data_IF_057602176932
#
_entry.id   IF_057602176932
#
_cell.length_a   1.000
_cell.length_b   1.000
_cell.length_c   1.000
_cell.angle_alpha   90.00
_cell.angle_beta   90.00
_cell.angle_gamma   90.00
#
_symmetry.space_group_name_H-M   'P 1'
#
loop_
_entity.id
_entity.type
_entity.pdbx_description
1 polymer ?
#
# COMPACT_ATOMS: atom_id res chain seq x y z
N UNK A 1 30.97 -1.26 24.71
CA UNK A 1 30.53 -2.76 23.99
C UNK A 1 28.94 -3.04 24.19
N UNK A 2 27.76 -2.80 24.05
CA UNK A 2 26.83 -3.05 24.11
C UNK A 2 25.92 -3.71 23.07
N UNK A 3 25.84 -5.20 23.20
CA UNK A 3 25.35 -5.97 22.42
C UNK A 3 23.85 -5.67 22.11
N UNK A 4 23.50 -4.88 20.53
CA UNK A 4 22.13 -4.75 20.10
C UNK A 4 21.41 -6.33 20.25
N UNK A 5 20.92 -7.17 21.41
CA UNK A 5 20.12 -8.31 21.28
C UNK A 5 19.02 -8.79 19.74
N UNK A 6 19.48 -9.18 18.76
CA UNK A 6 18.95 -9.53 18.24
C UNK A 6 17.49 -10.47 18.47
N UNK A 7 16.59 -9.83 18.29
CA UNK A 7 15.40 -10.54 18.53
C UNK A 7 14.83 -11.84 18.26
N UNK A 8 14.65 -12.70 18.20
CA UNK A 8 14.36 -14.16 17.24
C UNK A 8 13.04 -14.07 16.44
N UNK A 9 13.35 -14.45 15.16
CA UNK A 9 11.34 -14.38 14.69
C UNK A 9 10.67 -14.34 15.72
N UNK A 10 10.61 -15.74 16.70
CA UNK A 10 9.50 -15.91 17.54
C UNK A 10 8.84 -14.94 18.43
N UNK A 11 9.98 -13.72 18.88
CA UNK A 11 9.85 -12.69 19.96
C UNK A 11 9.24 -11.40 19.20
N UNK A 12 9.23 -11.49 17.42
CA UNK A 12 8.73 -10.22 16.49
C UNK A 12 7.06 -10.04 17.22
N UNK A 13 6.84 -8.94 17.73
CA UNK A 13 5.02 -9.09 17.23
C UNK A 13 4.48 -8.01 16.40
N UNK A 14 3.57 -8.51 15.22
CA UNK A 14 3.72 -7.85 14.46
C UNK A 14 1.91 -7.13 14.42
N UNK A 15 1.15 -6.20 14.66
CA UNK A 15 -0.01 -5.91 14.90
C UNK A 15 -0.94 -6.10 13.63
N UNK A 16 -2.08 -6.82 13.25
CA UNK A 16 -2.09 -7.33 12.30
C UNK A 16 -3.94 -7.00 12.45
N UNK A 17 -4.43 -6.46 11.52
CA UNK A 17 -5.96 -5.90 11.32
C UNK A 17 -6.74 -7.27 10.66
N UNK A 18 -6.35 -7.31 9.64
CA UNK A 18 -7.07 -8.52 8.45
C UNK A 18 -6.07 -8.96 8.25
N UNK A 19 -6.12 -10.61 7.83
CA UNK A 19 -5.92 -11.16 6.93
C UNK A 19 -6.86 -11.92 5.68
N UNK A 20 -6.60 -11.72 4.63
CA UNK A 20 -8.05 -11.95 3.75
C UNK A 20 -7.27 -12.43 2.54
N UNK A 21 -8.42 -13.09 1.39
CA UNK A 21 -7.92 -13.82 0.12
C UNK A 21 -8.03 -15.19 0.04
N UNK A 22 -7.74 -15.51 -1.11
CA UNK A 22 -6.92 -14.78 -2.23
C UNK A 22 -7.41 -13.90 -2.93
N UNK A 23 -7.65 -12.61 -3.61
CA UNK A 23 -8.45 -11.98 -3.89
C UNK A 23 -7.24 -11.76 -5.09
N UNK A 24 -7.73 -10.54 -5.57
CA UNK A 24 -7.29 -9.38 -6.99
C UNK A 24 -6.18 -8.16 -6.28
N UNK A 25 -5.30 -7.88 -6.42
CA UNK A 25 -4.81 -6.47 -6.13
C UNK A 25 -5.30 -6.25 -6.92
N UNK A 26 -6.33 -4.76 -6.47
CA UNK A 26 -7.04 -3.68 -7.20
C UNK A 26 -6.21 -2.24 -7.59
N UNK A 27 -4.73 -2.45 -7.56
CA UNK A 27 -4.18 -0.96 -7.68
C UNK A 27 -3.28 -1.08 -8.20
N UNK A 28 -2.56 0.08 -8.60
CA UNK A 28 -1.24 0.29 -9.04
C UNK A 28 -0.49 -0.72 -9.99
N UNK A 29 0.65 -0.90 -9.91
CA UNK A 29 1.03 -1.76 -10.58
C UNK A 29 1.10 -3.20 -10.66
N UNK A 30 0.61 -3.98 -10.26
CA UNK A 30 -0.30 -5.17 -9.38
C UNK A 30 -1.54 -5.34 -9.80
N UNK A 31 -1.88 -4.44 -10.39
CA UNK A 31 -3.99 -4.43 -10.52
C UNK A 31 -4.26 -5.88 -11.10
N UNK A 32 -5.05 -6.51 -10.63
CA UNK A 32 -5.39 -8.01 -11.34
C UNK A 32 -4.37 -8.76 -10.90
N UNK A 33 -3.31 -8.71 -10.21
CA UNK A 33 -2.41 -9.90 -9.12
C UNK A 33 -3.12 -10.52 -8.24
N UNK A 34 -3.36 -12.11 -8.68
CA UNK A 34 -3.72 -12.70 -7.30
C UNK A 34 -3.00 -12.22 -6.37
N UNK A 35 -3.59 -12.24 -5.22
CA UNK A 35 -2.72 -11.75 -3.87
C UNK A 35 -3.40 -11.83 -2.69
N UNK A 36 -2.80 -12.37 -1.42
CA UNK A 36 -3.35 -12.78 0.08
C UNK A 36 -2.66 -11.58 0.58
N UNK A 37 -3.81 -10.29 1.36
CA UNK A 37 -3.43 -9.24 1.52
C UNK A 37 -2.91 -9.66 3.32
N UNK A 38 -2.18 -9.39 3.66
CA UNK A 38 -2.47 -8.88 5.33
C UNK A 38 -1.73 -7.66 5.90
N UNK A 39 -3.27 -6.87 6.13
CA UNK A 39 -3.36 -5.33 6.69
C UNK A 39 -3.06 -5.27 7.93
N UNK A 40 -2.17 -4.45 8.16
CA UNK A 40 -1.52 -4.27 9.18
C UNK A 40 -2.55 -3.00 10.47
N UNK A 41 -2.24 -3.23 11.58
CA UNK A 41 -3.18 -1.86 12.07
C UNK A 41 -2.24 -0.91 12.94
N UNK A 42 -2.51 0.13 12.69
CA UNK A 42 -1.90 1.70 12.85
C UNK A 42 -1.20 2.20 11.87
N UNK A 43 -1.47 3.70 11.36
CA UNK A 43 -1.20 4.93 10.86
C UNK A 43 -0.72 5.71 11.38
N UNK A 44 0.74 6.41 10.88
CA UNK A 44 0.99 7.90 11.46
C UNK A 44 0.94 9.03 10.40
N UNK A 45 -0.39 8.67 9.31
CA UNK A 45 -1.12 9.74 8.49
C UNK A 45 -2.51 9.19 9.12
N UNK A 46 -3.60 10.54 8.92
CA UNK A 46 -5.06 10.85 9.01
C UNK A 46 -5.52 11.45 7.81
N UNK A 47 -5.69 10.89 6.81
CA UNK A 47 -6.39 11.09 5.36
C UNK A 47 -7.57 11.37 5.87
N UNK A 48 -7.66 12.30 4.85
CA UNK A 48 -9.45 12.83 5.57
C UNK A 48 -10.20 11.89 4.43
N UNK A 49 -9.95 11.00 3.64
CA UNK A 49 -10.30 10.17 2.39
C UNK A 49 -10.31 8.79 2.47
N UNK A 50 -9.75 8.13 4.23
CA UNK A 50 -9.45 6.72 4.43
C UNK A 50 -10.15 5.85 4.09
N UNK A 51 -9.93 5.06 2.99
CA UNK A 51 -10.99 3.90 2.97
C UNK A 51 -10.55 2.28 4.21
N UNK A 52 -9.25 2.91 4.97
CA UNK A 52 -8.90 1.56 5.77
C UNK A 52 -9.14 2.38 7.55
N UNK A 53 -10.45 3.02 7.77
CA UNK A 53 -10.47 3.48 9.20
C UNK A 53 -9.80 2.61 10.25
N UNK A 54 -10.50 1.44 9.57
CA UNK A 54 -10.06 0.42 11.03
C UNK A 54 -9.27 -0.21 11.36
N UNK A 55 -8.29 -0.43 10.47
CA UNK A 55 -6.66 -0.29 10.32
C UNK A 55 -6.00 1.11 11.20
N UNK A 56 -6.41 2.30 10.62
CA UNK A 56 -5.58 3.50 11.20
C UNK A 56 -6.09 3.98 12.80
N UNK A 57 -7.47 4.16 13.12
CA UNK A 57 -8.04 4.85 13.90
C UNK A 57 -7.22 3.93 15.47
N UNK A 58 -6.61 4.85 16.45
CA UNK A 58 -6.45 4.33 17.70
C UNK A 58 -7.88 3.20 18.57
N UNK A 59 -8.94 3.66 18.24
CA UNK A 59 -10.55 3.38 18.74
C UNK A 59 -10.32 1.51 18.31
N UNK A 60 -9.85 1.60 17.09
CA UNK A 60 -10.01 -0.21 16.89
C UNK A 60 -8.55 -0.99 17.07
N UNK A 61 -7.97 -0.43 17.74
CA UNK A 61 -6.69 -1.03 18.68
C UNK A 61 -6.93 -2.33 18.89
N UNK A 62 -7.72 -2.42 19.80
CA UNK A 62 -7.84 -3.60 20.27
C UNK A 62 -8.43 -4.83 19.69
N UNK A 63 -9.15 -4.61 18.45
CA UNK A 63 -9.18 -5.51 17.39
C UNK A 63 -8.15 -5.96 16.55
N UNK A 64 -7.29 -5.38 16.71
CA UNK A 64 -5.57 -5.39 15.67
C UNK A 64 -4.88 -6.61 16.66
N UNK A 65 -4.79 -7.57 16.17
CA UNK A 65 -4.37 -8.92 16.87
C UNK A 65 -2.77 -8.98 16.65
N UNK A 66 -1.93 -8.99 17.95
CA UNK A 66 -0.53 -8.95 17.96
C UNK A 66 -0.29 -10.65 17.41
N UNK A 67 -0.02 -10.99 16.44
CA UNK A 67 0.65 -12.17 15.89
C UNK A 67 2.50 -12.23 15.41
N UNK A 68 2.38 -13.11 15.42
CA UNK A 68 3.84 -13.52 15.78
C UNK A 68 4.28 -13.63 13.96
N UNK A 69 4.86 -13.66 13.28
CA UNK A 69 5.76 -14.46 11.98
C UNK A 69 4.75 -15.71 12.10
N UNK A 70 5.27 -16.96 12.31
CA UNK A 70 4.47 -17.76 12.45
C UNK A 70 2.78 -18.00 12.66
N UNK A 71 2.36 -17.14 13.17
CA UNK A 71 0.96 -17.28 12.91
C UNK A 71 0.63 -16.25 11.79
N UNK A 72 1.08 -15.32 11.65
CA UNK A 72 0.72 -14.60 10.29
C UNK A 72 0.96 -15.70 8.94
N UNK A 73 1.95 -16.40 8.83
CA UNK A 73 2.09 -17.42 8.16
C UNK A 73 1.36 -18.44 7.73
N UNK A 74 1.06 -19.01 9.13
CA UNK A 74 -0.25 -19.86 8.82
C UNK A 74 -1.30 -19.93 8.38
N UNK A 75 -2.00 -18.78 8.23
CA UNK A 75 -2.86 -17.78 7.64
C UNK A 75 -2.49 -17.79 6.47
N UNK A 76 -1.88 -17.33 6.13
CA UNK A 76 -1.17 -17.21 4.42
C UNK A 76 -1.23 -18.26 3.60
N UNK A 77 -0.68 -19.34 4.28
CA UNK A 77 -0.19 -20.97 3.90
C UNK A 77 -2.16 -21.40 3.30
N UNK A 78 -2.76 -21.43 5.08
CA UNK A 78 -3.90 -21.39 4.77
C UNK A 78 -4.99 -21.44 3.54
N UNK A 79 -4.75 -19.73 3.05
CA UNK A 79 -5.48 -18.84 2.51
C UNK A 79 -5.12 -19.24 0.90
N UNK A 80 -3.80 -19.34 0.83
CA UNK A 80 -3.26 -19.57 -0.19
C UNK A 80 -3.41 -21.16 -0.74
N UNK A 81 -3.85 -22.15 0.00
CA UNK A 81 -3.59 -23.22 -0.10
C UNK A 81 -2.25 -24.08 -0.49
N UNK A 82 -1.19 -23.50 0.04
CA UNK A 82 0.50 -23.61 -0.07
C UNK A 82 0.46 -23.52 -1.05
N UNK A 83 0.17 -22.65 -1.96
CA UNK A 83 0.77 -22.64 -3.80
C UNK A 83 1.18 -21.10 -3.06
N UNK A 84 2.71 -21.19 -3.58
CA UNK A 84 2.92 -19.66 -3.42
C UNK A 84 2.25 -18.06 -4.71
N UNK A 85 2.06 -17.40 -3.94
CA UNK A 85 1.63 -16.01 -4.61
C UNK A 85 1.97 -14.69 -4.18
N UNK A 86 1.90 -14.10 -4.69
CA UNK A 86 1.87 -12.35 -3.83
C UNK A 86 1.11 -12.16 -2.88
N UNK A 87 2.06 -11.89 -2.46
CA UNK A 87 1.55 -11.47 -0.45
C UNK A 87 1.74 -9.89 -0.37
N UNK A 88 0.25 -9.15 -0.52
CA UNK A 88 0.04 -7.42 -0.36
C UNK A 88 0.43 -7.27 1.29
N UNK A 89 0.93 -6.78 1.37
CA UNK A 89 1.38 -5.56 2.71
C UNK A 89 1.18 -4.40 2.81
N UNK A 90 -0.23 -4.21 3.43
CA UNK A 90 -1.42 -3.09 3.55
C UNK A 90 -1.33 -2.50 4.96
N UNK A 91 -2.71 -1.81 4.80
CA UNK A 91 -3.15 -1.65 6.36
C UNK A 91 -3.43 -0.20 6.37
N UNK A 92 -2.84 0.44 7.69
CA UNK A 92 -2.82 1.95 7.97
C UNK A 92 -1.11 2.14 7.40
N UNK A 93 -0.04 2.06 7.83
CA UNK A 93 0.98 2.31 7.64
C UNK A 93 2.28 1.38 7.77
N UNK A 94 2.37 -0.15 6.65
CA UNK A 94 3.12 -1.09 6.95
C UNK A 94 4.51 -0.88 7.41
N UNK A 95 4.85 0.35 7.13
CA UNK A 95 6.40 0.53 7.30
C UNK A 95 7.02 0.70 9.07
N UNK A 96 5.72 0.90 9.83
CA UNK A 96 5.41 0.89 11.24
C UNK A 96 5.80 0.08 11.88
N UNK A 97 5.65 -1.24 11.55
CA UNK A 97 5.85 -2.75 11.93
C UNK A 97 7.00 -3.18 11.54
N UNK A 98 7.78 -4.36 12.25
CA UNK A 98 8.44 -4.82 12.17
C UNK A 98 8.77 -6.08 11.18
N UNK A 99 8.92 -5.78 9.90
CA UNK A 99 8.03 -6.89 8.66
C UNK A 99 9.34 -7.61 8.11
N UNK A 100 10.49 -7.50 8.50
CA UNK A 100 11.59 -8.13 7.66
C UNK A 100 11.51 -9.67 7.98
N UNK A 101 11.65 -9.92 9.30
CA UNK A 101 11.34 -11.26 9.15
C UNK A 101 10.19 -12.58 8.82
N UNK A 102 8.92 -11.46 8.92
CA UNK A 102 7.95 -12.17 7.62
C UNK A 102 7.82 -12.39 6.20
N UNK A 103 9.00 -11.30 5.56
CA UNK A 103 9.23 -11.33 4.25
C UNK A 103 10.19 -12.29 4.01
N UNK A 104 11.11 -12.52 5.14
CA UNK A 104 12.58 -13.37 4.81
C UNK A 104 11.51 -15.04 4.70
N UNK A 105 10.95 -15.09 5.58
CA UNK A 105 10.34 -16.73 5.98
C UNK A 105 9.37 -16.91 4.74
N UNK A 106 8.78 -15.95 4.05
CA UNK A 106 7.58 -16.36 3.33
C UNK A 106 8.89 -16.42 1.44
N UNK A 107 9.84 -15.46 1.65
CA UNK A 107 10.87 -15.51 0.47
C UNK A 107 11.51 -17.06 0.46
N UNK A 108 11.66 -17.92 1.90
CA UNK A 108 12.31 -19.51 1.84
C UNK A 108 10.95 -20.43 1.72
N UNK A 109 9.83 -19.45 1.38
CA UNK A 109 8.71 -20.62 0.55
C UNK A 109 8.35 -20.61 -0.79
N UNK A 110 9.25 -19.50 -1.68
CA UNK A 110 8.80 -19.28 -3.03
C UNK A 110 7.75 -17.78 -2.91
N UNK A 111 7.15 -17.53 -1.91
CA UNK A 111 6.67 -16.55 -2.16
C UNK A 111 7.02 -14.93 -2.37
N UNK A 112 5.89 -13.96 -2.98
CA UNK A 112 6.35 -13.04 -3.04
C UNK A 112 5.68 -11.57 -2.26
N UNK A 113 6.49 -10.17 -2.02
CA UNK A 113 5.80 -9.48 -1.41
C UNK A 113 5.61 -8.29 -1.91
N UNK A 114 4.42 -7.47 -1.98
CA UNK A 114 4.40 -6.27 -2.02
C UNK A 114 3.87 -5.65 -0.72
N UNK A 115 4.52 -4.31 -0.86
CA UNK A 115 4.50 -3.52 0.01
C UNK A 115 3.61 -1.93 -0.04
N UNK A 116 2.67 -1.71 0.67
CA UNK A 116 2.20 -0.05 0.01
C UNK A 116 2.28 0.79 1.05
N UNK A 117 3.08 1.94 0.79
CA UNK A 117 3.33 3.02 2.19
C UNK A 117 3.26 4.37 1.05
N UNK A 118 2.77 5.48 2.18
CA UNK A 118 2.94 6.96 1.80
C UNK A 118 4.41 7.65 1.50
N UNK A 119 5.54 6.65 2.06
CA UNK A 119 7.10 7.16 2.22
C UNK A 119 7.22 7.96 3.54
N UNK A 120 6.33 7.92 4.66
CA UNK A 120 7.53 8.55 5.49
C UNK A 120 8.11 8.04 6.94
N UNK A 121 8.51 6.39 6.47
CA UNK A 121 8.83 6.04 7.56
C UNK A 121 9.86 4.98 6.45
N UNK A 122 10.96 4.93 7.12
CA UNK A 122 12.26 4.13 5.59
C UNK A 122 12.53 3.09 6.55
N UNK A 123 12.64 2.14 6.15
CA UNK A 123 13.19 0.66 6.77
C UNK A 123 14.29 -0.32 5.68
N UNK A 124 15.03 -0.87 6.47
CA UNK A 124 16.13 -1.21 5.83
C UNK A 124 15.41 -2.92 5.06
N UNK A 125 14.69 -3.31 5.56
CA UNK A 125 14.13 -4.46 4.97
C UNK A 125 13.57 -4.03 3.50
N UNK A 126 13.23 -3.12 3.28
CA UNK A 126 12.55 -2.12 1.79
C UNK A 126 13.48 -3.09 0.69
N UNK A 127 14.57 -3.27 0.85
CA UNK A 127 15.32 -3.74 -0.20
C UNK A 127 15.15 -5.84 -0.31
N UNK A 128 14.16 -5.71 0.55
CA UNK A 128 13.73 -7.29 0.43
C UNK A 128 12.51 -7.41 -0.10
N UNK A 129 11.50 -6.51 -0.14
CA UNK A 129 10.99 -6.69 -1.11
C UNK A 129 10.71 -7.21 -2.26
N UNK A 130 9.72 -7.19 -3.19
CA UNK A 130 9.75 -7.93 -4.63
C UNK A 130 8.91 -6.28 -5.47
N UNK A 131 7.98 -5.84 -4.84
CA UNK A 131 7.71 -4.73 -5.10
C UNK A 131 7.44 -3.36 -4.02
N UNK A 132 7.92 -2.25 -4.10
CA UNK A 132 7.37 -1.01 -3.22
C UNK A 132 6.62 0.18 -3.74
N UNK A 133 5.28 -0.23 -3.47
CA UNK A 133 4.36 0.99 -4.04
C UNK A 133 4.47 2.25 -3.28
N UNK A 134 5.07 3.22 -3.51
CA UNK A 134 5.24 4.68 -2.76
C UNK A 134 3.56 5.43 -3.50
N UNK A 135 3.01 5.66 -2.15
CA UNK A 135 2.02 6.44 -2.40
C UNK A 135 2.21 7.99 -1.35
N UNK A 136 2.92 8.79 -2.04
CA UNK A 136 2.79 10.02 -1.49
C UNK A 136 1.35 10.65 -1.02
N UNK A 137 1.27 11.47 0.00
CA UNK A 137 -0.25 11.98 0.07
C UNK A 137 -0.53 13.19 -0.63
N UNK A 138 -1.54 13.21 -1.40
CA UNK A 138 -1.58 15.11 -1.84
C UNK A 138 -2.75 15.43 -1.05
N UNK A 139 -2.73 17.24 -1.63
CA UNK A 139 -3.30 18.14 -0.46
C UNK A 139 -4.59 17.41 -0.22
N UNK A 140 -5.59 16.91 -1.14
CA UNK A 140 -7.08 16.78 -0.77
C UNK A 140 -6.89 15.75 0.61
N UNK A 141 -5.65 15.11 0.90
CA UNK A 141 -5.55 14.16 1.99
C UNK A 141 -5.28 15.07 3.18
N UNK A 142 -5.12 16.04 3.33
CA UNK A 142 -4.70 16.99 4.68
C UNK A 142 -3.59 16.34 4.96
N UNK A 143 -3.08 15.32 4.49
CA UNK A 143 -1.33 15.68 5.05
C UNK A 143 -0.38 16.23 4.37
N UNK A 144 0.61 15.98 4.73
CA UNK A 144 2.11 16.71 4.41
C UNK A 144 2.99 15.99 4.09
N UNK A 145 3.81 15.72 2.81
CA UNK A 145 4.69 14.53 2.78
C UNK A 145 5.69 15.33 3.20
N UNK A 146 6.45 14.17 4.33
CA UNK A 146 8.20 14.83 4.15
C UNK A 146 8.80 14.06 3.09
N UNK A 147 9.60 14.75 1.82
CA UNK A 147 10.27 14.59 0.79
C UNK A 147 11.41 13.84 1.21
N UNK A 148 12.57 13.86 2.46
CA UNK A 148 13.66 13.59 2.99
C UNK A 148 13.26 12.21 3.30
N UNK A 149 12.61 11.72 4.31
CA UNK A 149 11.71 10.84 4.86
C UNK A 149 11.14 9.90 3.34
N UNK A 150 10.37 10.35 2.34
CA UNK A 150 10.67 9.24 1.02
C UNK A 150 11.68 9.35 0.22
N UNK A 151 12.93 10.08 0.35
CA UNK A 151 14.14 10.03 -0.91
C UNK A 151 14.60 8.66 0.13
N UNK A 152 14.53 8.86 1.55
CA UNK A 152 15.17 7.66 2.30
C UNK A 152 14.67 6.39 2.17
N UNK A 153 13.01 6.37 2.06
CA UNK A 153 12.04 5.16 1.82
C UNK A 153 12.96 4.55 0.49
N UNK A 154 13.22 5.72 -0.75
CA UNK A 154 13.61 5.14 -1.87
C UNK A 154 15.13 4.97 -1.68
N UNK A 155 15.91 5.29 -1.08
CA UNK A 155 17.30 4.93 -0.69
C UNK A 155 17.17 3.57 -0.22
N UNK A 156 16.55 3.61 0.89
CA UNK A 156 16.97 1.83 1.23
C UNK A 156 16.28 0.67 0.09
N UNK A 157 15.17 1.19 -0.18
CA UNK A 157 14.52 0.07 -1.55
C UNK A 157 15.68 -0.31 -2.61
N UNK A 158 16.37 0.87 -2.72
CA UNK A 158 17.61 0.65 -3.72
C UNK A 158 18.92 -0.08 -3.70
N UNK A 159 19.17 -0.01 -1.71
CA UNK A 159 20.14 -0.35 -1.31
C UNK A 159 21.01 -1.19 -1.56
N UNK A 160 20.56 -2.89 -2.73
CA UNK A 160 21.38 -3.76 -3.08
C UNK A 160 21.50 -3.78 -4.95
N UNK A 161 21.04 -2.42 -5.29
CA UNK A 161 21.53 -2.01 -6.77
C UNK A 161 20.68 -2.39 -7.84
N UNK A 162 20.36 -1.82 -8.78
CA UNK A 162 19.59 -2.10 -9.76
C UNK A 162 18.35 -3.64 -9.97
N UNK A 163 19.91 -4.83 -9.87
CA UNK A 163 19.15 -5.75 -10.76
C UNK A 163 18.35 -6.54 -8.94
N UNK A 164 18.71 -6.21 -7.85
CA UNK A 164 18.92 -6.63 -6.49
C UNK A 164 17.39 -6.22 -6.36
N UNK A 165 16.97 -4.85 -6.47
CA UNK A 165 16.05 -4.37 -5.55
C UNK A 165 14.67 -4.40 -5.98
N UNK A 166 13.69 -4.02 -5.03
CA UNK A 166 12.10 -4.24 -5.55
C UNK A 166 12.03 -3.25 -6.61
N UNK A 167 10.57 -3.69 -7.62
CA UNK A 167 10.21 -2.65 -8.55
C UNK A 167 9.38 -1.57 -7.85
N UNK A 168 10.23 -0.81 -7.79
CA UNK A 168 9.47 0.62 -7.17
C UNK A 168 8.87 1.65 -7.71
N UNK A 169 7.32 2.07 -7.67
CA UNK A 169 6.79 2.54 -8.09
C UNK A 169 6.09 4.12 -7.26
N UNK A 170 5.51 5.11 -8.24
CA UNK A 170 4.56 6.06 -7.40
C UNK A 170 3.16 5.88 -7.23
N UNK A 171 2.45 5.99 -6.86
CA UNK A 171 0.78 6.04 -7.16
C UNK A 171 0.24 7.51 -6.40
N UNK A 172 -0.34 7.88 -7.11
CA UNK A 172 -0.99 8.54 -6.41
C UNK A 172 -2.70 8.71 -6.81
N UNK A 173 -3.85 8.68 -5.47
CA UNK A 173 -4.74 8.89 -5.57
C UNK A 173 -5.26 10.56 -5.64
N UNK A 174 -6.26 10.52 -7.15
CA UNK A 174 -6.19 11.85 -7.34
C UNK A 174 -7.72 12.25 -7.19
N UNK A 175 -8.10 13.34 -6.87
CA UNK A 175 -9.49 14.00 -6.96
C UNK A 175 -9.49 15.24 -7.21
N UNK A 176 -9.07 15.75 -7.57
CA UNK A 176 -8.76 16.95 -8.43
C UNK A 176 -7.46 18.06 -8.86
N UNK A 177 -7.87 19.24 -9.40
CA UNK A 177 -6.28 19.70 -9.70
C UNK A 177 -5.24 19.61 -9.57
N UNK A 178 -5.51 20.06 -7.73
CA UNK A 178 -4.75 20.71 -7.00
C UNK A 178 -3.58 19.30 -6.61
N UNK A 179 -4.68 17.76 -6.66
CA UNK A 179 -3.66 16.41 -6.28
C UNK A 179 -3.10 16.21 -8.03
N UNK A 180 -3.61 16.32 -8.93
CA UNK A 180 -2.98 15.95 -10.33
C UNK A 180 -1.56 17.19 -10.44
N UNK A 181 -1.66 18.08 -10.21
CA UNK A 181 -0.16 19.40 -10.37
C UNK A 181 0.12 18.65 -9.04
N UNK A 182 0.53 18.35 -7.53
CA UNK A 182 0.76 17.66 -6.68
C UNK A 182 1.36 16.59 -7.62
N UNK A 183 0.90 15.43 -7.70
CA UNK A 183 1.61 14.04 -8.67
C UNK A 183 2.29 14.32 -9.58
N UNK A 184 2.37 15.30 -10.84
CA UNK A 184 3.04 16.02 -11.62
C UNK A 184 4.31 16.32 -11.12
N UNK A 185 4.32 17.54 -9.99
CA UNK A 185 5.56 17.66 -9.18
C UNK A 185 6.57 16.90 -8.46
N UNK A 186 5.85 15.75 -7.48
CA UNK A 186 6.07 14.73 -6.93
C UNK A 186 6.87 13.55 -7.77
N UNK A 187 6.28 13.01 -9.51
CA UNK A 187 7.09 12.41 -9.56
C UNK A 187 7.92 13.67 -10.97
N UNK A 188 8.49 14.48 -10.60
CA UNK A 188 8.77 15.33 -11.51
C UNK A 188 10.72 15.11 -11.03
N UNK A 189 10.49 14.50 -9.14
CA UNK A 189 11.97 14.88 -8.58
C UNK A 189 12.54 13.39 -8.74
N UNK A 190 11.50 12.49 -9.22
CA UNK A 190 12.05 10.50 -9.51
C UNK A 190 11.70 10.32 -11.01
N UNK A 191 12.07 10.82 -11.66
CA UNK A 191 11.71 10.78 -13.18
C UNK A 191 12.31 9.28 -13.75
N UNK A 192 12.91 8.45 -13.21
CA UNK A 192 12.98 7.25 -13.57
C UNK A 192 12.04 6.30 -12.84
N UNK A 193 10.99 6.62 -11.88
CA UNK A 193 10.01 5.63 -11.14
C UNK A 193 8.50 5.47 -12.18
N UNK A 194 8.68 4.72 -12.38
CA UNK A 194 6.77 4.50 -12.91
C UNK A 194 5.74 5.52 -11.89
N UNK A 195 4.80 5.97 -12.50
CA UNK A 195 3.94 6.46 -12.22
C UNK A 195 2.38 5.95 -12.59
N UNK A 196 1.72 6.02 -11.55
CA UNK A 196 0.44 5.30 -11.24
C UNK A 196 -0.68 6.31 -10.83
N UNK A 197 -1.38 6.82 -11.13
CA UNK A 197 -2.65 7.67 -11.15
C UNK A 197 -3.67 6.90 -10.93
N UNK A 198 -4.77 7.26 -9.58
CA UNK A 198 -5.88 6.44 -9.85
C UNK A 198 -7.16 7.29 -9.74
N UNK A 199 -8.28 7.45 -9.47
CA UNK A 199 -9.64 8.67 -9.26
C UNK A 199 -9.71 8.29 -8.28
N UNK A 200 -9.72 8.91 -6.58
CA UNK A 200 -9.74 8.37 -5.59
C UNK A 200 -11.55 8.47 -5.42
N UNK A 201 -11.84 7.11 -4.39
CA UNK A 201 -13.60 7.27 -4.12
C UNK A 201 -13.78 8.65 -2.75
N UNK A 202 -14.60 9.53 -3.05
CA UNK A 202 -14.96 10.53 -2.00
C UNK A 202 -15.95 10.16 -1.17
N UNK A 203 -16.21 9.00 -1.48
CA UNK A 203 -17.36 8.55 -0.41
C UNK A 203 -16.86 6.98 -0.09
N UNK A 204 -15.63 7.12 0.82
CA UNK A 204 -15.32 6.02 1.70
C UNK A 204 -16.11 5.53 2.67
N UNK A 205 -16.01 4.05 2.58
CA UNK A 205 -17.31 3.67 3.84
C UNK A 205 -17.08 4.04 5.64
N UNK A 206 -18.04 4.50 6.34
CA UNK A 206 -17.50 4.63 7.59
C UNK A 206 -16.97 3.01 7.72
N UNK A 207 -16.11 2.71 8.81
CA UNK A 207 -15.36 2.06 9.37
C UNK A 207 -16.44 0.28 10.02
N UNK A 208 -17.49 0.71 10.15
CA UNK A 208 -19.08 -0.07 10.35
C UNK A 208 -19.79 -0.66 9.58
N UNK A 209 -19.86 0.52 8.40
CA UNK A 209 -20.80 -0.24 7.18
C UNK A 209 -19.90 -0.34 5.87
N UNK A 210 -19.50 -1.42 5.19
CA UNK A 210 -18.61 -1.72 4.41
C UNK A 210 -19.56 -1.79 3.16
N UNK A 211 -20.92 -2.06 3.43
CA UNK A 211 -22.35 -2.21 2.19
C UNK A 211 -22.67 -0.57 2.10
N UNK A 212 -21.69 0.29 2.50
CA UNK A 212 -22.11 1.84 2.24
C UNK A 212 -22.12 1.92 0.99
N UNK A 213 -23.61 2.55 0.52
CA UNK A 213 -23.43 3.16 -1.10
C UNK A 213 -22.25 3.60 -1.18
N UNK A 214 -21.58 4.03 -2.60
CA UNK A 214 -20.82 4.18 -3.49
C UNK A 214 -21.72 5.10 -4.59
N UNK A 215 -20.56 6.35 -4.74
CA UNK A 215 -20.76 7.17 -6.04
C UNK A 215 -19.85 6.58 -6.80
N UNK A 216 -20.63 5.40 -7.84
CA UNK A 216 -19.86 5.18 -8.94
C UNK A 216 -19.83 6.05 -10.35
N UNK A 217 -20.53 6.91 -10.14
CA UNK A 217 -20.54 8.06 -11.46
C UNK A 217 -19.82 9.00 -11.40
N UNK A 218 -19.67 9.52 -10.08
CA UNK A 218 -18.38 10.72 -9.64
C UNK A 218 -17.18 9.72 -9.62
N UNK A 219 -16.73 8.47 -9.81
CA UNK A 219 -15.69 7.66 -9.80
C UNK A 219 -15.42 7.68 -10.99
N UNK A 220 -16.24 7.32 -12.01
CA UNK A 220 -16.08 7.54 -13.39
C UNK A 220 -15.99 8.74 -14.14
N UNK A 221 -16.75 9.72 -13.83
CA UNK A 221 -16.67 11.10 -14.03
C UNK A 221 -14.82 11.74 -14.13
N UNK A 222 -14.96 11.54 -12.77
CA UNK A 222 -13.19 11.75 -12.35
C UNK A 222 -12.25 11.04 -13.08
N UNK A 223 -12.13 9.49 -13.25
CA UNK A 223 -11.75 8.61 -14.02
C UNK A 223 -11.92 9.56 -15.39
N UNK A 224 -12.63 9.89 -16.04
CA UNK A 224 -13.18 10.44 -17.63
C UNK A 224 -11.65 12.11 -17.45
N UNK A 225 -12.20 12.21 -16.30
CA UNK A 225 -11.72 13.80 -16.34
C UNK A 225 -9.89 13.50 -16.57
N UNK A 226 -9.43 12.91 -15.28
CA UNK A 226 -7.86 12.30 -15.30
C UNK A 226 -7.35 11.97 -16.63
N UNK A 227 -8.64 10.91 -17.40
CA UNK A 227 -7.67 10.40 -18.92
C UNK A 227 -7.46 11.72 -19.39
N UNK A 228 -8.63 12.58 -19.67
CA UNK A 228 -8.53 13.62 -20.39
C UNK A 228 -6.93 14.76 -20.09
N UNK A 229 -7.02 15.15 -18.75
CA UNK A 229 -5.98 15.93 -18.44
C UNK A 229 -4.09 15.19 -18.49
N UNK A 230 -4.02 13.78 -18.87
CA UNK A 230 -2.82 13.36 -18.80
C UNK A 230 -2.93 13.45 -20.34
N UNK A 231 -3.59 12.82 -21.36
CA UNK A 231 -3.35 13.05 -22.50
C UNK A 231 -3.66 14.96 -23.16
N UNK A 232 -4.19 15.60 -22.75
CA UNK A 232 -3.97 17.19 -22.76
C UNK A 232 -2.15 17.87 -22.48
N UNK A 233 -2.40 17.46 -21.24
CA UNK A 233 -0.62 17.58 -20.69
C UNK A 233 0.44 16.96 -21.21
N UNK A 234 -0.11 15.51 -22.36
CA UNK A 234 1.11 14.66 -22.74
C UNK A 234 2.21 14.18 -21.68
N UNK A 235 1.46 14.16 -20.44
CA UNK A 235 2.32 13.24 -19.25
C UNK A 235 2.18 11.77 -19.89
N UNK A 236 2.41 11.23 -20.74
CA UNK A 236 2.67 9.93 -21.07
C UNK A 236 3.26 8.75 -20.53
N UNK A 237 3.92 9.14 -19.80
CA UNK A 237 4.75 8.43 -18.67
C UNK A 237 3.70 7.71 -17.32
N UNK A 238 2.71 8.64 -17.31
CA UNK A 238 1.65 8.07 -15.87
C UNK A 238 0.87 7.04 -16.77
N UNK A 239 0.59 5.80 -15.99
CA UNK A 239 -0.34 5.53 -16.35
C UNK A 239 -1.85 5.32 -15.16
N UNK A 240 -2.98 5.45 -16.22
CA UNK A 240 -4.07 5.71 -15.31
C UNK A 240 -5.02 4.91 -15.69
N UNK A 241 -5.32 4.22 -14.00
CA UNK A 241 -6.43 2.89 -13.85
C UNK A 241 -7.05 3.22 -12.87
N UNK A 242 -7.81 2.46 -12.41
CA UNK A 242 -9.74 2.61 -11.82
C UNK A 242 -9.06 1.84 -10.60
N UNK A 243 -9.57 1.75 -9.91
CA UNK A 243 -9.37 1.26 -8.36
C UNK A 243 -10.40 -0.28 -8.59
N UNK A 244 -10.18 -1.29 -9.26
CA UNK A 244 -10.40 -2.41 -9.75
C UNK A 244 -11.22 -2.99 -8.94
N UNK A 245 -10.95 -3.36 -7.17
CA UNK A 245 -11.71 -3.78 -6.19
C UNK A 245 -12.82 -2.93 -6.17
N UNK A 246 -12.92 -1.73 -5.82
CA UNK A 246 -14.35 -0.52 -5.97
C UNK A 246 -14.80 -1.20 -7.26
N UNK A 247 -14.62 -1.21 -8.33
CA UNK A 247 -15.64 -1.50 -9.35
C UNK A 247 -15.77 -2.64 -9.02
N UNK A 248 -15.45 -3.84 -8.37
CA UNK A 248 -15.73 -4.77 -8.49
C UNK A 248 -17.12 -5.02 -7.15
N UNK A 249 -16.36 -4.90 -6.42
CA UNK A 249 -17.33 -5.21 -4.60
C UNK A 249 -16.99 -3.59 -3.70
N UNK A 250 -17.39 -2.47 -4.32
CA UNK A 250 -17.58 -1.26 -3.67
C UNK A 250 -17.13 -1.13 -3.17
N UNK A 251 -17.63 -0.42 -1.63
CA UNK A 251 -16.97 -0.66 -0.30
C UNK A 251 -16.61 -1.61 0.55
N UNK A 252 -16.69 -2.60 -0.07
CA UNK A 252 -16.84 -3.94 0.67
C UNK A 252 -15.09 -4.58 0.88
N UNK A 253 -15.13 -4.79 2.19
CA UNK A 253 -13.50 -4.99 3.12
C UNK A 253 -13.69 -6.71 2.72
N UNK A 254 -12.74 -7.09 2.78
CA UNK A 254 -11.77 -8.34 2.71
C UNK A 254 -12.01 -9.33 1.69
N UNK A 255 -12.30 -8.21 0.50
CA UNK A 255 -12.61 -9.18 -1.18
C UNK A 255 -11.63 -8.59 -2.05
#
# INVERSE_FOLDING_TARGET
MGGVSSLTASETVIRVSEIFGPTIQGEGVLIGQPTVFVRMGGCDYRCSWCDSLHAVESRFREEWLPMSVEAIWSEVEKLSGGVPLMVSLSGGNPAIQPLGGLIAHGHERGYRFALETQGSIARDWFADLDVLVVSPKPPSSGMETDWDALSLCLEKAAARGEQQSPLTVLKFIIFDEADYAYARAASARHPHLPVYLQPGNHTPPPPEDDDALIDMDGIMTRMHWLVDRVVEDRWFAARVLPQLHVLLWGNKRGV
#
